data_IF_439892361906
#
_entry.id   IF_439892361906
#
_cell.length_a   1.000
_cell.length_b   1.000
_cell.length_c   1.000
_cell.angle_alpha   90.00
_cell.angle_beta   90.00
_cell.angle_gamma   90.00
#
_symmetry.space_group_name_H-M   'P 1'
#
loop_
_entity.id
_entity.type
_entity.pdbx_description
1 polymer ?
#
# COMPACT_ATOMS: atom_id res chain seq x y z
N UNK A 1 -3.46 21.25 -4.95
CA UNK A 1 -4.16 19.49 -4.91
C UNK A 1 -3.19 18.97 -6.11
N UNK A 2 -1.84 18.35 -6.19
CA UNK A 2 -1.24 18.09 -7.55
C UNK A 2 -1.99 16.75 -7.33
N UNK A 3 -2.30 16.28 -8.36
CA UNK A 3 -2.67 14.96 -9.21
C UNK A 3 -1.21 13.47 -8.85
N UNK A 4 -1.62 12.82 -7.92
CA UNK A 4 -0.69 11.59 -7.77
C UNK A 4 -1.32 10.93 -8.72
N UNK A 5 -0.52 10.31 -9.84
CA UNK A 5 -1.30 9.07 -10.85
C UNK A 5 -1.33 8.13 -10.46
N UNK A 6 -2.32 7.94 -9.83
CA UNK A 6 -3.29 6.31 -9.52
C UNK A 6 -3.87 5.61 -10.33
N UNK A 7 -3.93 4.46 -10.03
CA UNK A 7 -5.27 3.74 -10.50
C UNK A 7 -5.97 3.07 -9.24
N UNK A 8 -7.38 2.70 -8.77
CA UNK A 8 -7.68 2.34 -7.71
C UNK A 8 -8.88 1.41 -8.68
N UNK A 9 -9.28 0.55 -8.15
CA UNK A 9 -10.49 -0.77 -8.25
C UNK A 9 -10.57 -0.99 -6.96
N UNK A 10 -12.02 -1.86 -7.11
CA UNK A 10 -12.46 -2.49 -6.47
C UNK A 10 -13.11 -4.21 -6.84
N UNK A 11 -13.07 -4.96 -5.70
CA UNK A 11 -13.80 -6.35 -6.10
C UNK A 11 -14.15 -6.66 -4.76
N UNK A 12 -14.93 -7.80 -4.92
CA UNK A 12 -15.32 -8.47 -3.63
C UNK A 12 -14.35 -9.54 -2.99
N UNK A 13 -14.70 -10.19 -2.20
CA UNK A 13 -14.16 -11.50 -0.92
C UNK A 13 -15.04 -12.83 -1.66
N UNK A 14 -15.85 -12.56 -2.55
CA UNK A 14 -16.65 -13.37 -3.21
C UNK A 14 -16.09 -14.48 -4.46
N UNK A 15 -16.05 -15.39 -4.37
CA UNK A 15 -15.64 -16.09 -5.77
C UNK A 15 -16.07 -17.80 -5.98
N UNK A 16 -16.85 -17.83 -6.64
CA UNK A 16 -17.76 -19.16 -6.74
C UNK A 16 -17.71 -19.36 -8.18
N UNK A 17 -18.58 -20.43 -8.47
CA UNK A 17 -18.81 -20.78 -9.88
C UNK A 17 -19.97 -19.94 -10.42
N UNK A 18 -20.94 -19.19 -9.91
CA UNK A 18 -22.18 -18.23 -10.67
C UNK A 18 -21.39 -16.88 -11.26
N UNK A 19 -21.70 -16.49 -12.68
CA UNK A 19 -21.53 -15.84 -13.10
C UNK A 19 -21.54 -14.04 -12.61
N UNK A 20 -22.66 -13.76 -11.58
CA UNK A 20 -23.03 -13.17 -10.75
C UNK A 20 -21.94 -12.61 -9.98
N UNK A 21 -21.14 -13.48 -9.45
CA UNK A 21 -20.23 -12.58 -8.24
C UNK A 21 -18.55 -12.25 -9.32
N UNK A 22 -18.41 -11.48 -8.80
CA UNK A 22 -17.23 -10.72 -9.23
C UNK A 22 -15.85 -11.42 -9.76
N UNK A 23 -15.93 -12.69 -9.01
CA UNK A 23 -14.32 -13.39 -9.46
C UNK A 23 -13.26 -12.71 -9.66
N UNK A 24 -12.95 -11.49 -8.79
CA UNK A 24 -12.12 -11.00 -9.03
C UNK A 24 -12.34 -9.94 -9.74
N UNK A 25 -13.42 -9.48 -11.23
CA UNK A 25 -13.09 -8.69 -11.84
C UNK A 25 -14.34 -7.47 -10.99
N UNK A 26 -13.49 -6.46 -11.43
CA UNK A 26 -13.42 -4.87 -11.05
C UNK A 26 -14.97 -4.82 -10.98
N UNK A 27 -15.43 -3.99 -9.71
CA UNK A 27 -17.11 -3.47 -9.73
C UNK A 27 -16.63 -2.20 -10.14
N UNK A 28 -18.18 -1.54 -11.01
CA UNK A 28 -19.19 -2.34 -10.87
C UNK A 28 -19.45 -3.57 -12.15
N UNK A 29 -19.96 -4.43 -11.95
CA UNK A 29 -19.98 -5.72 -13.05
C UNK A 29 -20.99 -4.98 -14.11
N UNK A 30 -22.19 -4.70 -13.84
CA UNK A 30 -23.34 -3.87 -15.11
C UNK A 30 -22.91 -2.54 -15.47
N UNK A 31 -21.47 -1.88 -14.98
CA UNK A 31 -20.97 -0.69 -15.75
C UNK A 31 -22.03 0.26 -14.96
N UNK A 32 -21.90 1.66 -15.46
CA UNK A 32 -22.33 2.68 -15.35
C UNK A 32 -21.33 3.79 -14.29
N UNK A 33 -20.14 3.32 -13.43
CA UNK A 33 -19.05 3.76 -13.40
C UNK A 33 -18.11 3.62 -13.87
N UNK A 34 -16.63 4.27 -13.56
CA UNK A 34 -15.36 3.79 -14.33
C UNK A 34 -15.12 2.52 -13.06
N UNK A 35 -14.56 1.76 -13.54
CA UNK A 35 -13.97 0.45 -12.51
C UNK A 35 -12.74 0.79 -12.54
N UNK A 36 -11.76 1.14 -13.22
CA UNK A 36 -10.49 2.03 -13.16
C UNK A 36 -10.61 3.58 -12.93
N UNK A 37 -10.53 3.89 -11.29
CA UNK A 37 -10.84 5.24 -11.02
C UNK A 37 -9.13 5.75 -11.12
N UNK A 38 -9.14 7.30 -11.72
CA UNK A 38 -7.63 8.11 -11.88
C UNK A 38 -8.33 9.25 -11.67
N UNK A 39 -6.52 10.12 -11.80
CA UNK A 39 -7.11 11.38 -10.74
C UNK A 39 -8.32 11.85 -11.83
N UNK A 40 -8.03 11.66 -13.38
CA UNK A 40 -8.54 12.57 -14.54
C UNK A 40 -10.41 12.33 -14.60
N UNK A 41 -10.56 10.97 -13.58
CA UNK A 41 -12.35 10.58 -13.35
C UNK A 41 -12.91 11.57 -12.63
N UNK A 42 -13.95 12.07 -13.27
CA UNK A 42 -15.15 12.50 -12.68
C UNK A 42 -15.40 12.50 -11.72
N UNK A 43 -15.89 13.55 -10.51
CA UNK A 43 -15.95 13.07 -9.42
C UNK A 43 -15.70 11.86 -8.52
N UNK A 44 -14.92 11.69 -8.83
CA UNK A 44 -13.58 10.31 -8.33
C UNK A 44 -13.95 10.20 -7.30
N UNK A 45 -14.31 10.79 -5.95
CA UNK A 45 -14.81 10.25 -4.64
C UNK A 45 -16.04 9.81 -4.22
N UNK A 46 -17.08 10.43 -4.70
CA UNK A 46 -18.49 9.70 -5.27
C UNK A 46 -18.47 8.53 -6.25
N UNK A 47 -17.61 8.43 -6.76
CA UNK A 47 -17.69 6.87 -7.93
C UNK A 47 -16.78 5.84 -7.20
N UNK A 48 -15.55 6.13 -6.37
CA UNK A 48 -15.18 4.97 -5.36
C UNK A 48 -16.32 4.76 -4.27
N UNK A 49 -16.97 5.59 -3.76
CA UNK A 49 -17.81 6.05 -2.80
C UNK A 49 -18.64 4.62 -3.10
N UNK A 50 -19.35 4.92 -4.37
CA UNK A 50 -20.30 3.66 -5.21
C UNK A 50 -20.09 2.67 -5.11
N UNK A 51 -18.32 2.46 -5.79
CA UNK A 51 -17.84 1.00 -5.99
C UNK A 51 -17.69 0.70 -5.18
N UNK A 52 -17.15 1.07 -4.11
CA UNK A 52 -16.84 0.08 -2.21
C UNK A 52 -18.26 -0.20 -1.95
N UNK A 53 -19.61 0.33 -2.48
CA UNK A 53 -21.24 -0.11 -1.79
C UNK A 53 -21.37 -1.44 -2.73
N UNK A 54 -20.36 -2.30 -2.37
CA UNK A 54 -20.88 -3.80 -3.81
C UNK A 54 -21.72 -4.28 -2.67
N UNK A 55 -22.40 -4.00 -1.72
CA UNK A 55 -23.17 -4.88 -1.10
C UNK A 55 -23.14 -5.99 -0.17
N UNK A 56 -23.58 -7.35 -0.11
CA UNK A 56 -23.58 -8.44 1.07
C UNK A 56 -23.90 -9.84 0.27
N UNK A 57 -24.46 -9.27 -0.92
CA UNK A 57 -24.94 -10.40 -1.85
C UNK A 57 -23.70 -11.06 -2.61
N UNK A 58 -23.35 -12.20 -1.88
CA UNK A 58 -21.82 -13.06 -2.67
C UNK A 58 -22.06 -14.04 -1.88
N UNK A 59 -21.10 -14.85 -2.44
CA UNK A 59 -20.93 -16.65 -1.81
C UNK A 59 -20.55 -16.72 -0.46
N UNK A 60 -21.16 -17.29 0.63
CA UNK A 60 -21.19 -17.52 1.88
C UNK A 60 -19.54 -17.97 2.91
N UNK A 61 -18.89 -18.30 1.44
CA UNK A 61 -17.40 -18.29 2.08
C UNK A 61 -16.47 -17.27 1.10
N UNK A 62 -16.21 -16.46 2.62
CA UNK A 62 -15.13 -15.17 2.09
C UNK A 62 -14.07 -15.55 1.57
N UNK A 63 -13.41 -15.27 0.24
CA UNK A 63 -11.69 -15.55 -0.06
C UNK A 63 -11.10 -13.83 0.15
N UNK A 64 -10.40 -14.10 0.99
CA UNK A 64 -9.67 -12.51 1.48
C UNK A 64 -8.38 -12.29 0.22
N UNK A 65 -7.82 -13.40 0.19
CA UNK A 65 -6.50 -13.16 -1.20
C UNK A 65 -7.46 -13.82 -2.20
N UNK A 66 -8.06 -15.12 -2.58
CA UNK A 66 -8.50 -15.37 -4.25
C UNK A 66 -8.76 -14.30 -5.50
N UNK A 67 -9.84 -13.59 -4.96
CA UNK A 67 -10.37 -12.39 -5.53
C UNK A 67 -9.46 -11.60 -6.50
N UNK A 68 -8.56 -10.87 -5.41
CA UNK A 68 -7.22 -10.26 -5.88
C UNK A 68 -5.88 -11.18 -6.76
N UNK A 69 -5.80 -12.36 -6.98
CA UNK A 69 -5.19 -12.84 -7.74
C UNK A 69 -5.60 -13.26 -8.83
N UNK A 70 -7.35 -13.53 -9.20
CA UNK A 70 -7.92 -13.69 -9.96
C UNK A 70 -7.89 -12.53 -10.96
N UNK A 71 -7.77 -11.15 -10.15
CA UNK A 71 -8.45 -10.09 -10.88
C UNK A 71 -7.15 -9.33 -11.68
N UNK A 72 -5.83 -9.74 -10.75
CA UNK A 72 -4.08 -9.28 -11.30
C UNK A 72 -3.86 -10.65 -12.07
N UNK A 73 -4.46 -11.54 -12.58
CA UNK A 73 -3.70 -12.98 -13.52
C UNK A 73 -4.72 -12.95 -14.60
N UNK A 74 -3.98 -13.69 -15.43
CA UNK A 74 -4.95 -13.92 -16.97
C UNK A 74 -6.09 -15.12 -16.73
N UNK A 75 -7.59 -14.57 -17.35
CA UNK A 75 -8.09 -13.45 -18.47
C UNK A 75 -7.81 -12.33 -17.75
N UNK A 76 -7.97 -12.01 -16.67
CA UNK A 76 -8.65 -10.58 -16.10
C UNK A 76 -7.97 -9.28 -16.48
N UNK A 77 -6.61 -9.50 -16.17
CA UNK A 77 -5.68 -8.47 -16.30
C UNK A 77 -5.25 -7.95 -17.64
N UNK A 78 -5.92 -8.96 -18.75
CA UNK A 78 -5.91 -8.55 -19.63
C UNK A 78 -7.19 -8.04 -20.37
N UNK A 79 -7.98 -8.45 -19.79
CA UNK A 79 -9.98 -8.53 -20.16
C UNK A 79 -10.49 -6.89 -19.43
N UNK A 80 -11.40 -7.54 -18.37
CA UNK A 80 -12.33 -7.08 -17.64
C UNK A 80 -11.39 -6.23 -17.00
N UNK A 81 -10.15 -6.35 -16.14
CA UNK A 81 -9.42 -5.71 -15.65
C UNK A 81 -8.42 -4.76 -16.40
N UNK A 82 -7.99 -4.87 -17.98
CA UNK A 82 -7.52 -4.26 -18.42
C UNK A 82 -7.21 -3.02 -18.14
N UNK A 83 -5.60 -2.36 -18.41
CA UNK A 83 -4.94 -0.66 -17.58
C UNK A 83 -5.32 -1.05 -16.42
N UNK A 84 -5.40 -1.76 -15.33
CA UNK A 84 -5.01 -1.31 -13.96
C UNK A 84 -3.68 -1.56 -13.74
N UNK A 85 -3.22 -2.97 -13.90
CA UNK A 85 -1.89 -2.95 -13.42
C UNK A 85 -0.70 -2.68 -14.61
N UNK A 86 0.20 -1.70 -13.86
CA UNK A 86 0.68 -0.57 -14.13
C UNK A 86 2.58 -1.00 -13.89
N UNK A 87 3.24 -1.43 -15.13
CA UNK A 87 4.86 -1.86 -14.58
C UNK A 87 5.61 -0.90 -14.36
N UNK A 88 5.27 0.40 -13.99
CA UNK A 88 5.98 1.69 -13.19
C UNK A 88 5.64 2.16 -12.48
N UNK A 89 3.96 1.37 -11.54
CA UNK A 89 3.71 1.81 -10.43
C UNK A 89 3.60 0.73 -9.45
N UNK A 90 4.29 1.22 -7.88
CA UNK A 90 3.53 0.49 -6.92
C UNK A 90 2.28 -0.02 -6.86
N UNK A 91 2.05 -1.47 -6.55
CA UNK A 91 0.78 -2.23 -6.39
C UNK A 91 0.28 -2.07 -4.89
N UNK A 92 -0.27 -1.60 -3.99
CA UNK A 92 -0.98 -1.81 -3.01
C UNK A 92 -2.39 -3.20 -3.08
N UNK A 93 -2.09 -3.56 -2.26
CA UNK A 93 -3.95 -4.99 -2.27
C UNK A 93 -4.59 -4.16 -1.07
N UNK A 94 -5.46 -3.71 -0.48
CA UNK A 94 -5.91 -3.69 0.56
C UNK A 94 -7.44 -4.50 0.75
N UNK A 95 -6.91 -5.54 1.52
CA UNK A 95 -8.47 -6.54 1.88
C UNK A 95 -8.80 -5.92 3.37
N UNK A 96 -10.31 -5.37 3.32
CA UNK A 96 -11.18 -5.47 4.10
C UNK A 96 -12.01 -6.50 4.01
N UNK A 97 -12.75 -6.71 5.86
CA UNK A 97 -13.07 -8.17 5.58
C UNK A 97 -13.65 -8.19 7.46
N UNK A 98 -14.55 -8.54 8.05
CA UNK A 98 -14.87 -9.47 9.44
C UNK A 98 -14.94 -10.62 9.75
N UNK A 99 -14.49 -11.49 8.54
CA UNK A 99 -14.52 -12.71 8.62
C UNK A 99 -12.22 -13.40 7.97
N UNK A 100 -12.04 -14.74 8.24
CA UNK A 100 -11.19 -15.28 8.04
C UNK A 100 -11.35 -15.58 6.37
N UNK A 101 -9.83 -15.24 6.13
CA UNK A 101 -9.92 -16.39 4.48
C UNK A 101 -10.20 -17.61 4.88
N UNK A 102 -10.88 -18.37 3.56
CA UNK A 102 -12.01 -19.62 3.55
C UNK A 102 -11.48 -20.24 2.39
N UNK A 103 -10.12 -19.47 2.02
CA UNK A 103 -9.39 -20.30 0.74
C UNK A 103 -8.65 -21.56 1.25
N UNK A 104 -8.86 -22.79 0.22
CA UNK A 104 -8.04 -23.93 0.73
C UNK A 104 -6.85 -23.84 -0.40
N UNK A 105 -6.65 -22.93 -1.44
CA UNK A 105 -5.16 -22.66 -1.94
C UNK A 105 -4.31 -22.68 -0.94
N UNK A 106 -3.12 -23.46 -1.20
CA UNK A 106 -1.70 -22.73 -0.53
C UNK A 106 -1.42 -22.07 -0.71
N UNK A 107 -1.01 -21.11 0.79
CA UNK A 107 -0.17 -19.89 0.67
C UNK A 107 1.01 -19.82 -0.34
N UNK A 108 1.74 -20.32 -0.26
CA UNK A 108 2.75 -20.36 -0.62
C UNK A 108 2.98 -20.06 -2.36
N UNK A 109 0.89 -20.65 -2.91
CA UNK A 109 0.92 -20.28 -4.45
C UNK A 109 0.73 -18.78 -4.59
N UNK A 110 0.16 -18.23 -3.51
CA UNK A 110 -0.51 -16.61 -3.32
C UNK A 110 0.98 -15.85 -3.44
N UNK A 111 1.99 -16.33 -2.35
CA UNK A 111 3.16 -15.65 -2.27
C UNK A 111 4.51 -15.76 -3.43
N UNK A 112 4.25 -16.76 -4.32
CA UNK A 112 5.05 -16.99 -5.39
C UNK A 112 4.17 -16.23 -6.49
N UNK A 113 2.96 -15.66 -6.56
CA UNK A 113 2.15 -14.90 -7.51
C UNK A 113 2.85 -13.29 -7.14
N UNK A 114 1.96 -12.89 -6.00
CA UNK A 114 2.56 -11.63 -5.82
C UNK A 114 3.98 -11.27 -5.28
N UNK A 115 4.66 -11.95 -4.76
CA UNK A 115 5.95 -11.48 -4.69
C UNK A 115 6.46 -11.12 -6.25
N UNK A 116 6.09 -11.69 -7.08
CA UNK A 116 6.61 -11.68 -8.62
C UNK A 116 5.81 -10.64 -9.14
N UNK A 117 4.71 -10.30 -8.39
CA UNK A 117 3.45 -9.38 -9.93
C UNK A 117 4.12 -8.70 -10.57
N UNK A 118 5.23 -7.76 -9.75
CA UNK A 118 6.20 -6.68 -10.26
C UNK A 118 7.73 -7.34 -11.25
N UNK A 119 7.97 -8.54 -11.02
CA UNK A 119 8.92 -9.00 -11.42
C UNK A 119 9.99 -9.29 -10.58
N UNK A 120 10.76 -9.63 -10.51
CA UNK A 120 11.59 -10.58 -9.27
C UNK A 120 12.46 -9.57 -8.68
N UNK A 121 12.73 -8.43 -9.44
CA UNK A 121 14.04 -7.22 -8.99
C UNK A 121 12.79 -6.06 -8.52
N UNK A 122 11.78 -6.32 -8.43
CA UNK A 122 10.73 -5.13 -8.15
C UNK A 122 10.05 -5.64 -6.88
N UNK A 123 10.37 -6.54 -6.48
CA UNK A 123 9.70 -6.88 -5.00
C UNK A 123 8.94 -5.99 -3.88
N UNK A 124 9.82 -4.82 -3.64
CA UNK A 124 9.28 -3.80 -2.93
C UNK A 124 8.53 -2.98 -3.48
N UNK A 125 8.00 -2.73 -5.14
CA UNK A 125 6.99 -2.59 -5.53
C UNK A 125 5.63 -2.75 -5.30
N UNK A 126 5.32 -3.58 -4.37
CA UNK A 126 3.84 -4.40 -4.36
C UNK A 126 4.36 -4.72 -2.68
N UNK A 127 2.71 -4.44 -2.39
CA UNK A 127 2.22 -4.56 -0.80
C UNK A 127 1.05 -4.96 -0.59
N UNK A 128 1.06 -6.11 0.26
CA UNK A 128 -0.27 -6.88 0.26
C UNK A 128 -0.72 -6.31 2.00
N UNK A 129 -2.23 -5.89 2.43
CA UNK A 129 -2.40 -5.28 3.20
C UNK A 129 -3.77 -5.31 3.86
N UNK A 130 -3.97 -5.56 5.41
CA UNK A 130 -5.09 -6.09 5.67
C UNK A 130 -5.39 -5.47 6.54
N UNK A 131 -7.06 -5.13 6.93
CA UNK A 131 -8.13 -4.49 7.58
C UNK A 131 -9.22 -5.61 8.16
N UNK A 132 -8.52 -6.27 9.08
CA UNK A 132 -9.59 -7.86 9.09
C UNK A 132 -9.21 -7.66 10.82
N UNK A 133 -10.50 -8.88 11.38
CA UNK A 133 -10.02 -9.54 12.81
C UNK A 133 -8.90 -9.77 13.03
N UNK A 134 -8.26 -8.87 14.42
CA UNK A 134 -7.00 -9.19 14.97
C UNK A 134 -7.11 -9.26 16.21
N UNK A 135 -8.19 -8.73 17.20
CA UNK A 135 -8.36 -8.25 18.27
C UNK A 135 -8.79 -10.16 18.82
N UNK A 136 -8.38 -10.44 20.05
CA UNK A 136 -8.05 -11.60 20.64
C UNK A 136 -10.10 -12.46 20.72
N UNK A 137 -11.03 -10.84 21.32
CA UNK A 137 -12.05 -10.84 20.95
C UNK A 137 -12.55 -9.77 20.71
N UNK A 138 -14.01 -9.82 19.96
CA UNK A 138 -14.93 -8.99 19.57
C UNK A 138 -15.36 -7.93 20.40
N UNK A 139 -14.91 -6.81 20.24
CA UNK A 139 -15.23 -5.55 21.15
C UNK A 139 -16.41 -4.80 20.67
N UNK A 140 -17.06 -4.77 22.13
CA UNK A 140 -18.37 -4.49 22.05
C UNK A 140 -19.15 -3.69 20.60
N UNK A 141 -20.16 -3.52 20.50
CA UNK A 141 -20.87 -2.97 18.96
C UNK A 141 -19.95 -2.99 17.52
N UNK A 142 -19.50 -4.36 17.54
CA UNK A 142 -18.07 -4.92 16.15
C UNK A 142 -18.58 -6.57 16.25
N UNK A 143 -18.60 -7.03 15.38
CA UNK A 143 -18.94 -8.25 15.58
C UNK A 143 -18.02 -9.10 14.49
N UNK A 144 -17.23 -10.20 14.58
CA UNK A 144 -16.67 -10.70 13.26
C UNK A 144 -18.11 -11.85 12.81
N UNK A 145 -17.96 -12.21 11.50
CA UNK A 145 -18.87 -13.24 11.18
C UNK A 145 -18.36 -14.81 11.39
N UNK A 146 -16.99 -14.74 11.57
CA UNK A 146 -16.81 -16.23 12.29
C UNK A 146 -15.82 -15.58 13.32
N UNK A 147 -15.49 -16.58 14.80
CA UNK A 147 -14.90 -16.45 15.81
C UNK A 147 -12.91 -16.68 15.62
N UNK A 148 -13.10 -15.56 14.64
CA UNK A 148 -11.28 -15.77 14.06
C UNK A 148 -10.20 -14.70 14.78
N UNK A 149 -10.43 -14.26 16.02
CA UNK A 149 -9.28 -13.95 17.14
C UNK A 149 -8.36 -13.94 16.66
N UNK A 150 -7.47 -13.29 15.39
CA UNK A 150 -6.09 -13.79 15.33
C UNK A 150 -5.74 -14.49 14.00
N UNK A 151 -7.24 -15.00 13.30
CA UNK A 151 -6.83 -16.06 12.88
C UNK A 151 -6.85 -16.41 11.30
N UNK A 152 -6.93 -15.29 10.34
CA UNK A 152 -6.42 -15.24 8.96
C UNK A 152 -5.08 -15.25 8.97
N UNK A 153 -4.39 -15.71 9.37
CA UNK A 153 -2.62 -16.58 9.40
C UNK A 153 -2.20 -16.22 8.33
N UNK A 154 -2.94 -16.58 7.29
CA UNK A 154 -2.75 -16.46 5.80
C UNK A 154 -2.95 -15.42 4.98
N UNK A 155 -3.53 -14.16 5.50
CA UNK A 155 -3.64 -12.67 5.25
C UNK A 155 -2.55 -11.97 5.77
N UNK A 156 -2.09 -12.47 7.34
CA UNK A 156 -0.79 -12.11 8.01
C UNK A 156 0.21 -12.55 7.13
N UNK A 157 0.43 -13.77 7.10
CA UNK A 157 1.81 -14.27 6.44
C UNK A 157 1.75 -13.52 5.29
N UNK A 158 1.08 -13.08 4.18
CA UNK A 158 1.28 -12.18 3.20
C UNK A 158 1.55 -10.67 3.51
N UNK A 159 1.15 -10.37 4.36
CA UNK A 159 1.40 -9.16 5.21
C UNK A 159 2.58 -8.42 5.52
N UNK A 160 3.06 -9.66 6.47
CA UNK A 160 4.44 -9.66 6.88
C UNK A 160 5.34 -9.99 5.74
N UNK A 161 5.37 -10.69 4.50
CA UNK A 161 6.18 -10.91 3.73
C UNK A 161 6.51 -9.81 3.27
N UNK A 162 4.83 -9.15 2.46
CA UNK A 162 5.33 -8.05 1.59
C UNK A 162 5.43 -6.71 2.43
N UNK A 163 5.97 -6.76 3.43
CA UNK A 163 5.97 -5.91 4.80
C UNK A 163 4.85 -4.15 4.33
N UNK A 164 3.55 -5.22 4.45
CA UNK A 164 2.26 -4.23 4.50
C UNK A 164 1.87 -3.84 5.89
N UNK A 165 0.50 -3.55 5.81
CA UNK A 165 0.19 -2.70 7.08
C UNK A 165 -1.18 -4.09 7.18
N UNK A 166 -1.63 -4.17 8.55
CA UNK A 166 -2.03 -5.46 9.14
C UNK A 166 -2.90 -4.16 10.55
N UNK A 167 -4.21 -4.07 10.63
CA UNK A 167 -5.06 -3.01 11.33
C UNK A 167 -6.47 -3.62 11.70
N UNK A 168 -6.94 -3.62 12.58
CA UNK A 168 -8.07 -4.68 13.00
C UNK A 168 -9.63 -3.56 12.31
N UNK A 169 -10.84 -4.51 11.97
CA UNK A 169 -11.82 -3.86 11.46
C UNK A 169 -12.31 -3.76 12.03
N UNK A 170 -12.47 -2.99 13.64
CA UNK A 170 -12.81 -2.89 14.35
C UNK A 170 -12.38 -1.89 15.10
N UNK A 171 -11.48 -1.40 14.63
CA UNK A 171 -10.60 -0.18 15.12
C UNK A 171 -11.61 1.38 14.49
N UNK A 172 -11.95 2.22 15.19
CA UNK A 172 -12.96 2.97 15.34
C UNK A 172 -12.45 4.08 13.85
N UNK A 173 -11.75 3.81 14.17
CA UNK A 173 -10.88 5.27 12.97
C UNK A 173 -9.77 4.26 12.16
N UNK A 174 -9.44 4.21 11.11
CA UNK A 174 -8.63 3.83 10.50
C UNK A 174 -8.36 4.79 9.36
N UNK A 175 -8.40 5.97 10.18
CA UNK A 175 -7.87 7.73 9.42
C UNK A 175 -6.15 7.60 8.80
N UNK A 176 -5.53 6.67 9.95
CA UNK A 176 -4.30 6.70 10.65
C UNK A 176 -3.43 5.54 9.70
N UNK A 177 -4.74 4.24 9.26
CA UNK A 177 -4.27 2.86 9.12
C UNK A 177 -4.09 3.55 7.67
N UNK A 178 -5.21 4.40 7.02
CA UNK A 178 -5.75 4.44 5.29
C UNK A 178 -3.85 5.64 4.83
N UNK A 179 -3.89 6.47 6.05
CA UNK A 179 -2.66 7.45 6.12
C UNK A 179 -1.41 6.40 5.76
N UNK A 180 -0.89 5.45 6.35
CA UNK A 180 0.38 4.38 6.33
C UNK A 180 0.35 4.20 5.27
N UNK A 181 -0.72 3.53 5.03
CA UNK A 181 -1.39 2.88 3.54
C UNK A 181 -0.70 3.70 2.38
N UNK A 182 -1.50 4.92 2.27
CA UNK A 182 -0.85 5.84 1.30
C UNK A 182 0.60 5.90 1.16
N UNK A 183 0.85 6.12 2.37
CA UNK A 183 2.34 6.39 2.68
C UNK A 183 3.38 4.97 1.84
N UNK A 184 3.16 4.27 2.47
CA UNK A 184 3.54 3.08 1.82
C UNK A 184 3.29 2.54 0.37
N UNK A 185 2.04 2.84 0.02
CA UNK A 185 1.74 2.52 -1.70
C UNK A 185 2.45 3.63 -2.83
N UNK A 186 2.27 4.76 -1.70
CA UNK A 186 3.27 6.35 -2.89
C UNK A 186 4.50 6.38 -2.66
N UNK A 187 5.11 5.53 -2.02
CA UNK A 187 6.22 5.17 -1.96
C UNK A 187 7.30 5.97 -1.80
N UNK A 188 7.27 7.02 -0.57
CA UNK A 188 7.87 8.29 -1.07
C UNK A 188 9.31 7.77 -0.67
N UNK A 189 10.22 8.46 -1.70
CA UNK A 189 11.96 8.01 -1.52
C UNK A 189 12.53 8.66 -0.22
N UNK A 190 12.75 7.42 0.87
CA UNK A 190 13.19 7.59 1.88
C UNK A 190 14.34 7.92 2.05
N UNK A 191 15.19 7.58 1.17
CA UNK A 191 16.61 6.84 1.22
C UNK A 191 17.36 8.11 0.43
N UNK A 192 18.02 9.03 0.31
CA UNK A 192 19.01 9.35 -0.66
C UNK A 192 20.64 9.67 -0.63
N UNK A 193 20.99 8.74 -1.75
CA UNK A 193 22.86 8.51 -1.66
C UNK A 193 23.11 9.82 -1.91
N UNK A 194 24.68 10.24 -0.90
CA UNK A 194 24.98 11.24 -0.88
C UNK A 194 26.00 11.08 -2.38
N UNK A 195 26.64 11.69 -3.28
CA UNK A 195 28.13 11.70 -3.77
C UNK A 195 29.02 11.71 -3.77
N UNK A 196 29.42 12.20 -2.59
CA UNK A 196 30.28 12.22 -1.78
C UNK A 196 30.32 11.90 -0.61
N UNK A 197 31.34 12.08 0.74
CA UNK A 197 31.35 11.80 2.08
C UNK A 197 31.37 13.65 2.70
N UNK A 198 30.22 13.72 3.39
CA UNK A 198 30.38 14.68 4.36
C UNK A 198 31.53 14.88 5.37
N UNK A 199 31.83 16.02 5.55
CA UNK A 199 33.21 16.32 6.20
C UNK A 199 31.95 16.62 7.81
N UNK A 200 32.35 15.62 8.57
CA UNK A 200 31.37 15.66 9.74
C UNK A 200 32.15 16.70 10.93
N UNK A 201 32.54 17.49 10.60
CA UNK A 201 32.82 18.78 11.60
C UNK A 201 31.86 19.96 10.94
N UNK A 202 31.21 19.45 9.78
CA UNK A 202 30.43 20.80 9.03
C UNK A 202 29.21 20.19 9.36
N UNK A 203 27.75 21.44 9.02
CA UNK A 203 26.63 20.59 8.91
C UNK A 203 26.04 20.46 7.62
N UNK A 204 25.13 19.18 7.02
CA UNK A 204 24.49 19.12 6.37
C UNK A 204 23.09 19.66 6.77
N UNK A 205 22.92 20.57 5.56
CA UNK A 205 21.70 21.17 5.12
C UNK A 205 21.03 20.93 4.05
N UNK A 206 19.26 20.75 4.67
CA UNK A 206 18.55 20.01 3.66
C UNK A 206 17.59 21.22 3.38
N UNK A 207 17.16 21.42 2.40
CA UNK A 207 15.87 21.98 2.11
C UNK A 207 14.38 21.22 0.76
N UNK A 208 13.37 21.46 1.48
CA UNK A 208 12.86 21.00 0.28
C UNK A 208 11.57 22.56 0.19
N UNK A 209 11.74 22.75 -1.32
CA UNK A 209 11.25 23.51 -2.63
C UNK A 209 12.20 24.66 -1.83
N UNK A 210 13.00 24.99 -1.77
CA UNK A 210 14.18 26.07 -1.04
C UNK A 210 13.66 26.41 0.36
N UNK A 211 12.43 25.57 1.23
CA UNK A 211 12.60 25.92 2.40
C UNK A 211 13.71 25.22 3.36
N UNK A 212 14.06 25.19 4.50
CA UNK A 212 15.21 24.95 5.57
C UNK A 212 14.22 23.87 5.75
N UNK A 213 14.94 22.70 5.99
CA UNK A 213 14.10 21.44 6.48
C UNK A 213 15.34 20.26 7.47
N UNK A 214 15.08 21.34 8.38
CA UNK A 214 15.85 20.75 9.77
C UNK A 214 15.73 19.33 10.25
N UNK A 215 17.06 18.42 10.75
CA UNK A 215 16.35 16.82 10.98
C UNK A 215 15.80 16.95 12.00
N UNK A 216 15.67 17.81 12.96
CA UNK A 216 14.92 18.10 14.23
C UNK A 216 13.39 18.96 13.71
N UNK A 217 12.11 18.23 14.43
CA UNK A 217 10.95 19.11 13.92
C UNK A 217 10.90 20.27 15.13
N UNK A 218 9.48 20.99 14.88
CA UNK A 218 9.32 21.68 15.89
C UNK A 218 8.59 21.45 17.22
N UNK A 219 8.66 20.03 17.15
CA UNK A 219 8.48 19.10 18.55
C UNK A 219 9.64 17.90 19.19
N UNK A 220 11.09 18.25 18.55
CA UNK A 220 12.46 17.90 18.44
C UNK A 220 12.37 15.94 17.86
N UNK A 221 11.07 16.23 17.26
CA UNK A 221 10.72 14.86 16.11
C UNK A 221 11.93 14.41 15.74
N UNK A 222 12.75 13.16 15.26
CA UNK A 222 13.52 13.06 13.87
C UNK A 222 13.17 13.00 12.90
N UNK A 223 13.52 14.00 11.85
CA UNK A 223 12.49 13.97 10.41
C UNK A 223 13.77 13.32 9.30
N UNK A 224 15.10 13.47 9.66
CA UNK A 224 15.91 12.76 8.91
C UNK A 224 17.11 12.48 9.60
N UNK A 225 17.74 11.40 9.60
CA UNK A 225 19.63 11.82 9.79
C UNK A 225 19.93 10.80 8.35
N UNK A 226 21.61 11.48 9.06
CA UNK A 226 22.98 10.50 8.05
C UNK A 226 23.18 9.48 8.27
N UNK A 227 23.39 8.49 7.37
CA UNK A 227 23.98 6.74 7.65
C UNK A 227 25.07 7.05 6.90
N UNK A 228 26.33 6.69 7.84
CA UNK A 228 27.59 6.96 7.31
C UNK A 228 27.81 6.10 6.61
N UNK A 229 27.05 4.73 6.86
CA UNK A 229 27.64 3.33 6.50
C UNK A 229 26.99 2.87 4.69
N UNK A 230 26.15 3.43 4.31
CA UNK A 230 25.50 4.09 3.14
C UNK A 230 25.73 4.82 2.48
N UNK A 231 26.46 5.96 3.04
CA UNK A 231 26.58 7.64 2.36
C UNK A 231 25.44 8.08 2.29
N UNK A 232 24.23 8.22 2.86
CA UNK A 232 23.18 8.08 2.45
C UNK A 232 22.24 9.34 3.38
N UNK A 233 21.32 10.38 3.22
CA UNK A 233 20.13 10.69 4.31
C UNK A 233 19.36 9.66 4.08
N UNK A 234 19.02 9.24 5.47
CA UNK A 234 17.59 8.92 6.00
C UNK A 234 16.81 9.71 6.36
N UNK A 235 15.55 9.56 5.83
CA UNK A 235 13.98 10.52 6.18
C UNK A 235 13.22 9.47 6.93
N UNK A 236 13.26 9.84 8.14
CA UNK A 236 11.96 8.95 8.83
C UNK A 236 10.19 8.91 7.46
N UNK A 237 9.64 7.95 7.99
CA UNK A 237 8.43 8.02 6.41
C UNK A 237 7.51 9.14 6.82
N UNK A 238 7.57 9.60 7.83
CA UNK A 238 6.33 11.00 7.71
C UNK A 238 7.24 11.97 7.74
N UNK A 239 8.54 12.24 7.43
CA UNK A 239 9.07 13.67 6.92
C UNK A 239 9.82 13.40 5.54
N UNK A 240 9.38 12.52 5.12
CA UNK A 240 10.12 12.29 3.56
C UNK A 240 9.51 13.52 2.45
N UNK A 241 10.33 13.75 1.63
CA UNK A 241 10.25 14.59 0.66
C UNK A 241 8.55 14.19 -0.16
N UNK A 242 8.07 15.40 0.03
CA UNK A 242 6.53 14.83 -1.30
C UNK A 242 6.95 14.98 -2.53
N UNK A 243 6.38 13.44 -3.50
CA UNK A 243 6.88 13.29 -4.89
C UNK A 243 6.74 14.91 -5.46
N UNK A 244 7.46 15.16 -6.17
CA UNK A 244 7.64 16.48 -7.09
C UNK A 244 7.96 17.99 -6.41
N UNK A 245 8.41 17.41 -4.84
CA UNK A 245 8.88 19.02 -3.95
C UNK A 245 10.43 18.29 -4.61
N UNK A 246 11.31 19.67 -4.70
CA UNK A 246 13.02 19.92 -5.39
C UNK A 246 13.66 19.25 -3.62
N UNK A 247 14.06 18.23 -3.44
CA UNK A 247 14.79 17.97 -2.32
C UNK A 247 16.54 18.28 -2.86
N UNK A 248 16.85 19.26 -2.22
CA UNK A 248 18.57 20.01 -2.27
C UNK A 248 19.10 19.65 -0.80
N UNK A 249 20.23 18.72 -1.01
CA UNK A 249 21.02 18.32 -0.30
C UNK A 249 22.57 18.86 -0.23
N UNK A 250 22.54 19.98 0.56
CA UNK A 250 23.94 20.96 0.68
C UNK A 250 24.79 20.16 1.66
N UNK A 251 25.98 19.81 1.54
CA UNK A 251 27.37 19.55 2.92
C UNK A 251 28.48 19.97 1.74
N UNK A 252 29.44 20.32 2.85
CA UNK A 252 31.02 20.08 2.50
C UNK A 252 31.43 18.71 2.41
N UNK A 253 32.30 18.53 1.41
CA UNK A 253 33.05 17.01 1.25
C UNK A 253 34.16 16.99 2.39
N UNK A 254 34.18 15.64 2.99
CA UNK A 254 35.73 15.70 3.74
C UNK A 254 36.41 15.68 2.62
N UNK A 255 37.67 16.53 3.22
CA UNK A 255 38.81 16.44 2.24
C UNK A 255 40.08 15.18 2.88
N UNK A 256 39.84 14.56 1.63
CA UNK A 256 40.84 13.39 1.72
C UNK A 256 42.49 14.24 2.68
N UNK A 257 43.13 13.59 3.80
CA UNK A 257 43.93 14.03 4.39
C UNK A 257 45.00 13.71 3.36
N UNK A 258 45.78 14.05 2.63
CA UNK A 258 46.51 13.77 1.65
C UNK A 258 47.93 13.30 3.12
N UNK A 259 48.46 12.07 2.14
CA UNK A 259 49.53 11.96 2.77
C UNK A 259 50.81 12.79 2.69
#
# INVERSE_FOLDING_TARGET
>A
SQQVDYHIAVTTTSVSNSASDENGRFVPLAGGNPRVITPTTPNKEQVFQQNVNVGTSGDAYEKLIRPSYLGLSNPLVDSHNAGFLRDDANLAIVVVSDAADQDTTQLAFYENFFLNIKGHTRRNMFTFNGIIPTFPQEPAGCSYDESTAGQSSRVKGLVARTAGIYDDICTPDWSQTLEKLSKGTFGYRTRFFLSSTPDPSQPIVIELDGQPYPALGPYEDMRWSYDSSANAIDFVPLAAPEPGSTLTISYRVACLAGP
#
